data_IF_412263058795
#
_entry.id   IF_412263058795
#
_cell.length_a   1.000
_cell.length_b   1.000
_cell.length_c   1.000
_cell.angle_alpha   90.00
_cell.angle_beta   90.00
_cell.angle_gamma   90.00
#
_symmetry.space_group_name_H-M   'P 1'
#
loop_
_entity.id
_entity.type
_entity.pdbx_description
1 polymer ?
#
# COMPACT_ATOMS: atom_id res chain seq x y z
N UNK A 1 12.84 23.82 -28.32
CA UNK A 1 12.51 25.29 -27.57
C UNK A 1 10.99 25.72 -27.22
N UNK A 2 10.11 25.17 -27.90
CA UNK A 2 8.70 25.53 -27.25
C UNK A 2 8.03 24.73 -25.88
N UNK A 3 9.02 23.79 -25.84
CA UNK A 3 8.70 22.77 -24.32
C UNK A 3 9.12 23.54 -23.52
N UNK A 4 10.38 24.15 -23.33
CA UNK A 4 11.16 24.82 -22.34
C UNK A 4 10.40 26.29 -21.98
N UNK A 5 10.46 26.82 -22.93
CA UNK A 5 9.44 28.00 -22.66
C UNK A 5 8.04 27.96 -21.45
N UNK A 6 7.32 26.90 -21.90
CA UNK A 6 6.19 26.92 -21.37
C UNK A 6 6.60 26.00 -19.56
N UNK A 7 7.50 25.19 -19.52
CA UNK A 7 7.80 25.38 -17.83
C UNK A 7 8.16 26.02 -17.57
N UNK A 8 9.28 27.09 -18.25
CA UNK A 8 9.52 28.25 -17.38
C UNK A 8 8.69 29.11 -16.77
N UNK A 9 7.55 29.15 -17.69
CA UNK A 9 6.12 30.00 -17.08
C UNK A 9 5.93 29.74 -15.58
N UNK A 10 6.22 28.85 -14.87
CA UNK A 10 5.96 28.18 -13.75
C UNK A 10 6.71 28.41 -12.77
N UNK A 11 8.00 29.05 -12.97
CA UNK A 11 9.32 29.06 -12.15
C UNK A 11 9.56 30.69 -12.30
N UNK A 12 9.86 31.42 -11.02
CA UNK A 12 10.19 32.74 -11.11
C UNK A 12 11.64 32.47 -10.09
N UNK A 13 12.53 33.45 -10.31
CA UNK A 13 13.60 33.82 -9.73
C UNK A 13 13.98 34.84 -8.89
N UNK A 14 14.11 34.70 -7.69
CA UNK A 14 13.83 35.91 -6.59
C UNK A 14 14.99 35.81 -5.79
N UNK A 15 16.10 36.94 -5.33
CA UNK A 15 16.96 36.89 -4.90
C UNK A 15 18.25 35.77 -4.96
N UNK A 16 18.37 35.35 -6.74
CA UNK A 16 18.82 34.41 -6.67
C UNK A 16 18.57 32.76 -6.23
N UNK A 17 17.42 32.64 -5.79
CA UNK A 17 16.38 31.47 -4.95
C UNK A 17 15.26 30.96 -6.43
N UNK A 18 15.26 30.00 -6.65
CA UNK A 18 14.71 29.79 -7.64
C UNK A 18 13.26 28.93 -7.43
N UNK A 19 12.08 29.67 -7.21
CA UNK A 19 10.66 29.42 -7.25
C UNK A 19 10.03 28.37 -7.93
N UNK A 20 9.63 27.49 -7.71
CA UNK A 20 7.96 27.12 -8.26
C UNK A 20 6.39 27.80 -7.97
N UNK A 21 6.29 28.10 -8.92
CA UNK A 21 4.55 28.64 -8.52
C UNK A 21 3.48 27.32 -8.52
N UNK A 22 2.98 27.29 -7.41
CA UNK A 22 1.79 25.77 -7.28
C UNK A 22 0.64 26.75 -8.25
N UNK A 23 -0.41 25.53 -8.69
CA UNK A 23 -1.85 26.30 -8.97
C UNK A 23 -2.15 26.68 -8.29
N UNK A 24 -2.28 26.91 -7.04
CA UNK A 24 -2.96 27.35 -5.96
C UNK A 24 -2.30 29.07 -5.96
N UNK A 25 -1.28 29.58 -6.15
CA UNK A 25 -0.15 30.66 -6.17
C UNK A 25 0.30 30.52 -5.57
N UNK A 26 0.90 29.66 -4.58
CA UNK A 26 2.05 29.77 -3.41
C UNK A 26 2.90 29.47 -4.33
N UNK A 27 4.45 30.22 -3.66
CA UNK A 27 5.34 30.25 -4.20
C UNK A 27 6.76 29.10 -3.43
N UNK A 28 6.85 27.68 -3.92
CA UNK A 28 7.35 26.67 -3.61
C UNK A 28 8.53 27.03 -3.84
N UNK A 29 9.96 27.16 -3.02
CA UNK A 29 11.62 26.90 -3.19
C UNK A 29 11.93 25.80 -3.40
N UNK A 30 12.75 25.83 -5.05
CA UNK A 30 13.09 24.56 -5.87
C UNK A 30 14.65 24.36 -4.77
N UNK A 31 14.20 23.14 -3.96
CA UNK A 31 16.18 22.82 -3.66
C UNK A 31 16.23 21.72 -4.54
N UNK A 32 17.49 21.33 -4.46
CA UNK A 32 18.19 20.02 -4.72
C UNK A 32 17.60 18.90 -4.53
N UNK A 33 17.70 17.61 -5.61
CA UNK A 33 17.40 16.55 -5.18
C UNK A 33 17.79 15.57 -3.76
N UNK A 34 19.34 16.14 -3.83
CA UNK A 34 19.88 14.78 -2.37
C UNK A 34 18.88 15.65 -1.25
N UNK A 35 19.13 17.41 -0.95
CA UNK A 35 18.42 17.98 0.19
C UNK A 35 16.44 17.48 0.04
N UNK A 36 16.04 17.38 -1.09
CA UNK A 36 14.23 17.01 -1.23
C UNK A 36 14.16 15.48 -0.83
N UNK A 37 15.35 14.19 -0.89
CA UNK A 37 15.09 13.42 -0.82
C UNK A 37 15.55 13.18 1.54
N UNK A 38 16.55 14.02 1.75
CA UNK A 38 16.46 14.27 3.15
C UNK A 38 15.61 14.85 3.78
N UNK A 39 14.85 15.56 3.21
CA UNK A 39 13.33 15.75 3.79
C UNK A 39 12.06 14.97 3.62
N UNK A 40 12.09 14.92 2.67
CA UNK A 40 11.24 13.31 2.60
C UNK A 40 11.57 12.01 3.52
N UNK A 41 12.79 11.91 3.96
CA UNK A 41 13.26 11.18 4.96
C UNK A 41 13.09 10.93 6.32
N UNK A 42 13.49 12.46 6.54
CA UNK A 42 12.85 13.17 8.28
C UNK A 42 11.11 13.17 8.29
N UNK A 43 10.54 13.86 7.01
CA UNK A 43 9.23 13.61 7.30
C UNK A 43 8.57 12.40 7.66
N UNK A 44 9.32 11.20 6.92
CA UNK A 44 8.81 10.07 7.08
C UNK A 44 9.02 9.32 8.02
N UNK A 45 10.01 9.15 8.49
CA UNK A 45 10.73 9.22 10.27
C UNK A 45 10.17 9.99 11.38
N UNK A 46 9.96 10.84 11.02
CA UNK A 46 9.56 11.97 12.32
C UNK A 46 8.23 11.33 12.76
N UNK A 47 7.76 12.50 14.12
CA UNK A 47 6.25 12.46 14.85
C UNK A 47 5.34 12.60 13.67
N UNK A 48 5.79 13.63 13.10
CA UNK A 48 4.50 14.01 12.07
C UNK A 48 4.14 13.38 10.67
N UNK A 49 5.46 12.20 10.17
CA UNK A 49 5.13 11.56 9.09
C UNK A 49 4.70 10.33 9.38
N UNK A 50 4.25 9.58 10.30
CA UNK A 50 3.56 8.60 10.77
C UNK A 50 3.54 7.38 9.27
N UNK A 51 4.87 6.91 8.76
CA UNK A 51 5.05 6.50 8.08
C UNK A 51 4.27 6.83 6.92
N UNK A 52 3.53 7.56 6.53
CA UNK A 52 2.73 7.91 5.86
C UNK A 52 2.77 7.30 4.37
N UNK A 53 1.65 7.36 3.11
CA UNK A 53 2.00 6.80 1.86
C UNK A 53 2.61 7.93 1.22
N UNK A 54 3.35 7.76 0.12
CA UNK A 54 4.65 8.79 -1.04
C UNK A 54 3.43 9.93 -1.34
N UNK A 55 2.16 9.95 -1.50
CA UNK A 55 1.96 11.07 -2.09
C UNK A 55 1.99 12.30 -1.27
N UNK A 56 1.16 11.46 0.16
CA UNK A 56 1.07 12.65 1.48
C UNK A 56 2.13 13.13 2.17
N UNK A 57 3.38 11.72 1.36
CA UNK A 57 5.05 12.55 2.05
C UNK A 57 5.29 13.82 1.12
N UNK A 58 4.94 13.50 -0.04
CA UNK A 58 5.27 15.03 -0.98
C UNK A 58 4.23 16.11 -0.47
N UNK A 59 2.98 16.05 -0.58
CA UNK A 59 1.95 16.72 0.15
C UNK A 59 2.48 17.91 0.76
N UNK A 60 3.46 17.16 2.10
CA UNK A 60 3.45 18.28 3.26
C UNK A 60 4.79 18.56 3.12
N UNK A 61 5.50 18.19 2.47
CA UNK A 61 6.85 18.59 1.48
C UNK A 61 6.59 20.07 1.48
N UNK A 62 5.33 19.80 0.31
CA UNK A 62 4.96 20.67 -0.86
C UNK A 62 4.06 21.95 0.29
N UNK A 63 3.26 21.32 1.36
CA UNK A 63 3.12 22.83 2.48
C UNK A 63 4.00 23.42 3.34
N UNK A 64 4.73 23.15 3.43
CA UNK A 64 6.47 23.83 3.91
C UNK A 64 6.86 24.53 2.71
N UNK A 65 6.23 24.60 1.62
CA UNK A 65 6.65 25.50 0.47
C UNK A 65 8.38 24.85 -0.17
N UNK A 66 8.16 23.59 0.07
CA UNK A 66 9.65 23.11 -0.81
C UNK A 66 9.11 22.36 -2.03
N UNK A 67 10.13 22.44 -3.11
CA UNK A 67 9.77 21.62 -4.49
C UNK A 67 10.95 21.30 -4.98
N UNK A 68 11.15 19.81 -5.62
CA UNK A 68 11.87 19.36 -6.61
C UNK A 68 11.08 18.60 -7.68
N UNK A 69 11.70 17.97 -8.91
CA UNK A 69 11.04 17.75 -9.75
C UNK A 69 10.87 15.86 -9.53
N UNK A 70 11.36 15.21 -8.83
CA UNK A 70 11.36 13.58 -7.99
C UNK A 70 10.97 13.29 -7.40
N UNK A 71 10.32 14.52 -6.82
CA UNK A 71 9.91 14.33 -5.09
C UNK A 71 8.32 13.10 -4.89
N UNK A 72 7.71 13.32 -6.16
CA UNK A 72 6.91 11.63 -5.88
C UNK A 72 7.88 10.27 -6.10
N UNK A 73 8.67 10.26 -7.11
CA UNK A 73 9.84 8.86 -7.05
C UNK A 73 10.30 8.74 -6.09
N UNK A 74 10.82 9.87 -5.58
CA UNK A 74 11.75 9.86 -4.24
C UNK A 74 11.45 8.95 -3.09
N UNK A 75 9.89 10.14 -2.74
CA UNK A 75 9.06 9.46 -1.64
C UNK A 75 8.61 8.13 -1.66
N UNK A 76 8.59 7.17 -3.17
CA UNK A 76 7.92 6.19 -3.56
C UNK A 76 9.02 5.02 -2.76
N UNK A 77 10.51 5.40 -3.23
CA UNK A 77 11.58 5.05 -2.73
C UNK A 77 11.84 4.87 -1.40
N UNK A 78 11.46 5.97 -0.30
CA UNK A 78 11.94 6.01 1.06
C UNK A 78 10.67 4.53 1.76
N UNK A 79 9.40 4.94 0.82
CA UNK A 79 8.22 3.80 1.60
C UNK A 79 8.49 2.52 1.28
N UNK A 80 9.05 2.23 0.14
CA UNK A 80 9.12 1.03 -0.53
C UNK A 80 10.49 0.52 -0.06
N UNK A 81 11.74 1.00 0.37
CA UNK A 81 12.33 0.53 0.96
C UNK A 81 12.46 0.84 2.99
N UNK A 82 11.68 1.06 3.31
CA UNK A 82 11.56 1.03 4.86
C UNK A 82 10.82 0.06 5.19
N UNK A 83 11.37 -0.57 6.37
CA UNK A 83 11.26 -1.42 6.96
C UNK A 83 10.15 -1.92 7.74
N UNK A 84 9.63 -0.76 8.40
CA UNK A 84 8.25 -0.47 9.31
C UNK A 84 7.36 -0.42 8.15
N UNK A 85 7.60 0.23 7.37
CA UNK A 85 6.41 0.30 6.41
C UNK A 85 5.90 -1.03 5.29
N UNK A 86 7.13 -1.75 4.97
CA UNK A 86 6.84 -3.30 4.66
C UNK A 86 6.34 -4.20 5.40
N UNK A 87 6.43 -4.40 7.00
CA UNK A 87 6.05 -5.03 8.07
C UNK A 87 4.84 -5.01 8.31
N UNK A 88 4.47 -3.49 8.30
CA UNK A 88 3.17 -2.98 8.23
C UNK A 88 2.41 -2.67 6.99
N UNK A 89 2.92 -3.43 6.42
CA UNK A 89 1.75 -3.19 4.77
C UNK A 89 0.84 -4.10 5.14
N UNK A 90 -0.43 -3.82 4.84
CA UNK A 90 -1.79 -4.78 4.82
C UNK A 90 -2.09 -5.10 3.71
N UNK A 91 -0.99 -5.15 2.53
CA UNK A 91 -0.89 -5.73 1.16
C UNK A 91 0.54 -5.86 1.11
N UNK A 92 0.73 -7.60 1.16
CA UNK A 92 1.81 -7.87 0.22
C UNK A 92 1.77 -7.76 -1.03
N UNK A 93 2.87 -6.57 -1.49
CA UNK A 93 3.17 -6.00 -3.10
C UNK A 93 4.26 -7.11 -3.66
N UNK A 94 3.49 -8.27 -3.71
CA UNK A 94 4.22 -9.40 -4.35
C UNK A 94 3.97 -9.48 -5.94
N UNK A 95 4.84 -9.81 -6.85
CA UNK A 95 4.47 -9.69 -8.19
C UNK A 95 3.62 -11.15 -8.33
N UNK A 96 2.27 -10.65 -8.88
CA UNK A 96 1.15 -12.51 -9.04
C UNK A 96 2.17 -13.21 -9.48
N UNK A 97 2.31 -14.70 -8.97
CA UNK A 97 2.48 -15.48 -9.35
C UNK A 97 1.30 -16.04 -9.71
N UNK A 98 1.78 -16.86 -11.35
CA UNK A 98 1.49 -17.71 -12.14
C UNK A 98 0.17 -18.80 -11.20
N UNK A 99 -0.77 -18.56 -11.11
CA UNK A 99 -2.09 -19.73 -10.87
C UNK A 99 -1.33 -20.56 -10.56
N UNK A 100 -0.57 -21.87 -9.92
CA UNK A 100 -0.48 -22.97 -9.65
C UNK A 100 -1.63 -24.13 -9.48
N UNK A 101 -2.47 -24.66 -10.42
CA UNK A 101 -3.46 -25.56 -10.44
C UNK A 101 -2.89 -27.08 -10.17
N UNK A 102 -3.36 -27.48 -8.64
CA UNK A 102 -3.64 -28.70 -8.40
C UNK A 102 -4.05 -29.79 -9.28
N UNK A 103 -3.68 -30.86 -9.66
CA UNK A 103 -4.22 -31.50 -10.74
C UNK A 103 -5.08 -32.57 -10.07
N UNK A 104 -6.77 -32.47 -9.94
CA UNK A 104 -7.60 -33.40 -9.37
C UNK A 104 -7.77 -34.52 -10.19
N UNK A 105 -7.15 -35.42 -9.71
CA UNK A 105 -6.91 -37.00 -10.53
C UNK A 105 -7.42 -38.17 -10.34
N UNK A 106 -8.21 -37.91 -8.93
CA UNK A 106 -9.32 -38.70 -8.87
C UNK A 106 -10.08 -38.11 -7.24
N UNK A 107 -11.30 -39.14 -7.05
CA UNK A 107 -12.01 -38.96 -6.09
C UNK A 107 -11.01 -38.80 -4.71
N UNK A 108 -11.31 -38.24 -3.45
CA UNK A 108 -11.51 -37.63 -2.43
C UNK A 108 -9.82 -37.47 -2.13
N UNK A 109 -9.08 -37.09 -2.96
CA UNK A 109 -7.55 -36.94 -3.32
C UNK A 109 -6.80 -34.91 -2.72
N UNK A 110 -7.88 -34.41 -3.29
CA UNK A 110 -7.92 -33.21 -2.73
C UNK A 110 -9.09 -32.88 -2.48
N UNK A 111 -9.08 -32.31 -1.15
CA UNK A 111 -10.02 -31.49 -0.38
C UNK A 111 -10.23 -29.91 -0.34
N UNK A 112 -11.25 -29.10 -0.54
CA UNK A 112 -11.38 -27.94 -0.21
C UNK A 112 -12.06 -27.82 1.66
N UNK A 113 -11.28 -27.01 2.60
CA UNK A 113 -11.76 -26.76 3.55
C UNK A 113 -12.01 -25.19 3.76
N UNK A 114 -13.46 -24.91 4.40
CA UNK A 114 -13.91 -23.67 4.42
C UNK A 114 -14.70 -23.47 6.17
N UNK A 115 -14.81 -22.67 6.47
CA UNK A 115 -15.10 -22.47 8.00
C UNK A 115 -16.26 -21.09 7.88
N UNK A 116 -17.51 -21.91 8.00
CA UNK A 116 -18.68 -20.93 8.07
C UNK A 116 -19.27 -20.45 9.46
N UNK A 117 -18.92 -19.47 9.69
CA UNK A 117 -19.71 -18.79 10.86
C UNK A 117 -18.80 -16.83 11.41
N UNK A 118 -19.64 -16.63 12.09
CA UNK A 118 -20.22 -17.24 13.15
C UNK A 118 -21.67 -17.25 12.32
N UNK A 119 -22.38 -18.18 13.17
CA UNK A 119 -23.86 -17.91 12.86
C UNK A 119 -24.88 -17.73 14.56
N UNK A 120 -25.81 -18.16 14.48
CA UNK A 120 -27.18 -18.18 15.59
C UNK A 120 -26.88 -19.39 16.02
N UNK A 121 -26.45 -18.98 17.67
CA UNK A 121 -25.97 -19.74 18.41
C UNK A 121 -27.11 -21.47 18.42
N UNK A 122 -26.99 -22.36 17.94
CA UNK A 122 -27.40 -23.90 17.73
C UNK A 122 -27.61 -24.46 19.12
N UNK A 123 -28.84 -25.19 19.25
CA UNK A 123 -28.89 -26.46 20.69
C UNK A 123 -27.33 -27.04 20.55
N UNK A 124 -26.47 -27.27 21.53
CA UNK A 124 -25.49 -27.54 22.20
C UNK A 124 -24.28 -26.24 22.02
N UNK A 125 -24.35 -25.57 21.31
CA UNK A 125 -23.34 -24.08 21.70
C UNK A 125 -23.03 -24.34 20.44
N UNK A 126 -22.97 -24.33 19.57
CA UNK A 126 -22.66 -24.62 17.67
C UNK A 126 -23.12 -23.30 17.80
N UNK A 127 -21.78 -22.44 16.71
CA UNK A 127 -22.08 -21.34 16.14
C UNK A 127 -21.67 -21.17 14.63
N UNK A 128 -20.39 -22.36 14.41
CA UNK A 128 -19.98 -22.24 13.10
C UNK A 128 -19.99 -23.82 12.61
N UNK A 129 -19.22 -23.82 11.25
CA UNK A 129 -20.08 -25.51 10.54
C UNK A 129 -18.99 -25.16 9.78
N UNK A 130 -17.79 -26.15 10.57
CA UNK A 130 -16.81 -26.81 9.29
C UNK A 130 -17.06 -27.22 8.13
N UNK A 131 -16.53 -27.14 6.67
CA UNK A 131 -17.44 -26.95 5.48
C UNK A 131 -16.03 -28.29 4.90
N UNK A 132 -15.83 -29.39 4.38
CA UNK A 132 -14.87 -29.89 3.52
C UNK A 132 -15.88 -30.38 2.53
N UNK A 133 -14.99 -30.25 0.77
CA UNK A 133 -15.71 -30.36 -0.37
C UNK A 133 -14.53 -31.68 -1.01
N UNK A 134 -14.61 -32.51 -1.73
CA UNK A 134 -13.80 -33.14 -2.18
C UNK A 134 -13.83 -32.33 -3.46
N UNK A 135 -12.90 -32.25 -4.39
CA UNK A 135 -12.60 -31.23 -5.63
C UNK A 135 -12.74 -32.21 -6.35
N UNK A 136 -12.71 -33.06 -6.48
CA UNK A 136 -13.20 -34.07 -7.66
C UNK A 136 -14.52 -34.42 -7.64
N UNK A 137 -15.18 -34.87 -6.93
CA UNK A 137 -16.29 -35.81 -6.65
C UNK A 137 -17.22 -34.53 -6.46
N UNK A 138 -17.41 -33.28 -5.40
CA UNK A 138 -17.81 -32.65 -5.12
C UNK A 138 -18.92 -32.83 -3.83
N UNK A 139 -18.39 -33.97 -3.36
CA UNK A 139 -18.60 -34.55 -2.21
C UNK A 139 -18.71 -33.63 -1.14
N UNK A 140 -19.90 -33.24 -0.28
CA UNK A 140 -19.55 -32.24 0.86
C UNK A 140 -19.59 -33.27 2.50
N UNK A 141 -19.00 -32.87 3.01
CA UNK A 141 -19.10 -33.23 4.29
C UNK A 141 -18.87 -31.89 5.43
N UNK A 142 -19.71 -31.79 5.92
CA UNK A 142 -19.81 -30.61 6.94
C UNK A 142 -20.12 -31.02 8.84
N UNK A 143 -19.52 -30.66 9.64
CA UNK A 143 -19.09 -30.35 10.85
C UNK A 143 -19.83 -29.35 11.98
N UNK A 144 -20.77 -29.60 12.89
CA UNK A 144 -20.71 -27.78 13.57
C UNK A 144 -19.34 -28.06 14.56
N UNK A 145 -19.41 -26.63 14.64
CA UNK A 145 -18.50 -26.41 15.69
C UNK A 145 -18.59 -25.32 17.30
N UNK A 146 -18.46 -25.67 18.34
CA UNK A 146 -18.95 -24.27 19.02
C UNK A 146 -17.90 -23.16 19.74
N UNK A 147 -16.73 -23.70 19.60
CA UNK A 147 -15.50 -23.34 19.63
C UNK A 147 -14.42 -23.35 18.86
N UNK A 148 -13.72 -21.97 18.16
CA UNK A 148 -12.09 -22.33 17.53
C UNK A 148 -11.55 -21.85 18.37
N UNK A 149 -10.60 -22.86 18.74
CA UNK A 149 -9.75 -23.10 19.43
C UNK A 149 -8.16 -22.42 18.31
N UNK A 150 -7.08 -21.57 19.00
CA UNK A 150 -6.18 -21.13 18.43
C UNK A 150 -5.24 -22.29 18.85
#
# INVERSE_FOLDING_TARGET
>A
MRRLARRAKSFVLIDDVLYKRSPSGIMQRCIPVPEGKELIRDIHAGICGHHAAPRTLVGNAFRQDFYWPTAVADATDVVRTCEGCQFYARKIHLPAHALQTIPITWPFAVWGLDLVGPLQKAPGGFTHLLVAVDKFSKWIEARPISKIKS
#
